data_IF_578289060640
#
_entry.id   IF_578289060640
#
_cell.length_a   1.000
_cell.length_b   1.000
_cell.length_c   1.000
_cell.angle_alpha   90.00
_cell.angle_beta   90.00
_cell.angle_gamma   90.00
#
_symmetry.space_group_name_H-M   'P 1'
#
loop_
_entity.id
_entity.type
_entity.pdbx_description
1 polymer ?
#
# COMPACT_ATOMS: atom_id res chain seq x y z
N UNK A 1 5.43 19.35 29.45
CA UNK A 1 6.90 18.16 29.80
C UNK A 1 6.69 17.35 28.92
N UNK A 2 7.47 17.51 27.67
CA UNK A 2 7.14 16.96 26.64
C UNK A 2 7.51 15.06 26.35
N UNK A 3 6.66 14.19 26.22
CA UNK A 3 7.06 12.92 26.15
C UNK A 3 7.39 12.99 24.20
N UNK A 4 8.88 12.24 24.09
CA UNK A 4 9.60 12.27 23.35
C UNK A 4 9.95 10.69 23.59
N UNK A 5 9.11 9.82 22.85
CA UNK A 5 9.60 8.43 22.76
C UNK A 5 9.15 7.86 21.92
N UNK A 6 10.79 7.69 21.05
CA UNK A 6 11.31 6.58 20.36
C UNK A 6 10.00 6.12 19.32
N UNK A 7 9.73 7.33 18.40
CA UNK A 7 9.05 6.61 17.13
C UNK A 7 10.15 6.25 16.20
N UNK A 8 10.75 5.06 16.20
CA UNK A 8 11.77 4.58 15.11
C UNK A 8 10.76 5.40 13.86
N UNK A 9 11.63 6.19 12.88
CA UNK A 9 11.16 6.84 12.07
C UNK A 9 10.27 6.11 10.86
N UNK A 10 8.93 6.24 11.04
CA UNK A 10 8.39 5.60 9.95
C UNK A 10 8.91 5.17 8.82
N UNK A 11 9.50 7.11 8.36
CA UNK A 11 10.26 7.04 7.52
C UNK A 11 11.54 5.92 7.18
N UNK A 12 12.16 6.05 8.27
CA UNK A 12 13.60 4.72 8.13
C UNK A 12 12.93 3.72 7.62
N UNK A 13 11.92 2.93 7.97
CA UNK A 13 11.67 1.34 7.87
C UNK A 13 10.48 1.22 6.09
N UNK A 14 9.91 2.53 5.46
CA UNK A 14 8.71 2.50 4.41
C UNK A 14 10.19 2.43 3.48
N UNK A 15 10.12 1.46 2.58
CA UNK A 15 11.04 1.42 0.84
C UNK A 15 11.44 2.58 0.43
N UNK A 16 9.98 3.58 0.38
CA UNK A 16 9.66 4.95 -0.65
C UNK A 16 10.75 5.92 0.06
N UNK A 17 11.58 5.69 1.50
CA UNK A 17 12.04 6.59 1.76
C UNK A 17 13.34 5.98 2.47
N UNK A 18 13.84 4.79 2.08
CA UNK A 18 14.62 4.42 2.57
C UNK A 18 16.63 4.46 1.96
N UNK A 19 16.27 5.33 0.79
CA UNK A 19 17.10 6.08 0.22
C UNK A 19 17.63 7.14 0.51
N UNK A 20 17.04 8.06 1.93
CA UNK A 20 17.04 9.09 2.16
C UNK A 20 18.15 9.07 3.39
N UNK A 21 19.13 10.17 3.76
CA UNK A 21 19.89 10.47 4.17
C UNK A 21 19.47 10.51 5.62
N UNK A 22 19.75 10.12 7.26
CA UNK A 22 18.91 10.18 8.65
C UNK A 22 18.59 11.74 8.82
N UNK A 23 19.59 12.43 8.30
CA UNK A 23 18.97 14.08 8.44
C UNK A 23 17.83 14.44 7.68
N UNK A 24 18.04 14.01 6.45
CA UNK A 24 16.64 14.23 5.59
C UNK A 24 15.43 13.56 5.89
N UNK A 25 15.98 12.12 6.29
CA UNK A 25 14.82 11.32 7.13
C UNK A 25 13.62 12.21 8.26
N UNK A 26 14.70 12.79 8.98
CA UNK A 26 14.25 13.37 10.30
C UNK A 26 13.38 14.65 9.66
N UNK A 27 14.07 15.53 8.67
CA UNK A 27 12.81 16.67 8.16
C UNK A 27 11.95 16.07 7.82
N UNK A 28 11.80 15.48 6.89
CA UNK A 28 10.31 14.62 6.16
C UNK A 28 9.28 13.71 7.59
N UNK A 29 10.26 13.42 8.61
CA UNK A 29 9.20 12.98 9.48
C UNK A 29 8.29 14.23 9.71
N UNK A 30 9.48 15.38 10.05
CA UNK A 30 8.30 16.29 10.48
C UNK A 30 7.11 16.97 9.59
N UNK A 31 6.93 16.47 8.78
CA UNK A 31 6.06 16.14 7.57
C UNK A 31 4.88 15.43 7.95
N UNK A 32 5.49 14.81 8.28
CA UNK A 32 4.29 13.03 8.64
C UNK A 32 3.62 13.00 9.58
N UNK A 33 2.34 13.25 9.67
CA UNK A 33 1.42 13.10 10.63
C UNK A 33 0.96 11.60 11.09
N UNK A 34 1.57 11.04 12.47
CA UNK A 34 1.51 9.56 12.85
C UNK A 34 0.00 9.18 13.16
N UNK A 35 -0.39 8.51 12.81
CA UNK A 35 -2.16 8.04 13.55
C UNK A 35 -2.18 6.34 13.96
N UNK A 36 -2.27 6.39 15.02
CA UNK A 36 -2.93 4.98 15.45
C UNK A 36 -4.78 4.34 14.97
N UNK A 37 -4.76 3.40 14.55
CA UNK A 37 -5.91 2.89 14.24
C UNK A 37 -6.06 1.46 15.03
N UNK A 38 -7.81 0.99 15.64
CA UNK A 38 -7.91 -0.13 15.66
C UNK A 38 -8.19 -0.94 14.83
N UNK A 39 -8.06 -2.10 14.86
CA UNK A 39 -8.59 -3.11 14.08
C UNK A 39 -10.51 -3.51 14.17
N UNK A 40 -10.29 -3.57 12.43
CA UNK A 40 -11.51 -2.82 11.62
C UNK A 40 -12.40 -1.73 11.78
N UNK A 41 -11.37 -0.48 12.17
CA UNK A 41 -11.62 0.69 11.72
C UNK A 41 -11.08 0.94 10.47
N UNK A 42 -12.04 1.95 9.71
CA UNK A 42 -11.79 2.38 8.31
C UNK A 42 -10.97 3.38 7.97
N UNK A 43 -9.69 3.24 7.41
CA UNK A 43 -8.78 4.42 7.37
C UNK A 43 -9.62 5.40 6.59
N UNK A 44 -10.55 4.85 5.03
CA UNK A 44 -10.89 6.02 4.35
C UNK A 44 -12.24 4.88 4.03
N UNK A 45 -13.19 5.60 3.08
CA UNK A 45 -14.50 5.19 2.61
C UNK A 45 -14.39 5.48 0.93
N UNK A 46 -15.28 4.43 0.51
CA UNK A 46 -15.07 5.19 -1.20
C UNK A 46 -15.84 6.40 -1.35
N UNK A 47 -15.68 7.34 -1.94
CA UNK A 47 -16.19 8.68 -2.26
C UNK A 47 -15.50 9.71 -1.42
N UNK A 48 -14.64 9.26 -0.41
CA UNK A 48 -14.04 10.28 0.89
C UNK A 48 -13.23 11.01 -0.17
N UNK A 49 -12.51 12.16 0.38
CA UNK A 49 -12.02 12.98 -0.40
C UNK A 49 -10.46 12.68 0.30
N UNK A 50 -9.57 12.15 -0.59
CA UNK A 50 -8.30 11.72 0.25
C UNK A 50 -7.64 12.82 -0.17
N UNK A 51 -6.19 13.77 0.61
CA UNK A 51 -5.41 14.52 0.02
C UNK A 51 -4.20 14.00 0.87
N UNK A 52 -3.65 12.49 1.24
CA UNK A 52 -2.77 12.39 2.09
C UNK A 52 -2.62 10.99 1.57
N UNK A 53 -1.05 10.60 1.44
CA UNK A 53 -0.95 9.44 1.11
C UNK A 53 -0.75 8.49 2.31
N UNK A 54 -0.96 7.45 2.48
CA UNK A 54 -1.53 6.57 3.53
C UNK A 54 -0.14 5.65 3.62
N UNK A 55 0.80 5.25 4.37
CA UNK A 55 1.70 4.46 4.43
C UNK A 55 1.66 3.77 5.91
N UNK A 56 1.98 2.29 5.52
CA UNK A 56 1.25 1.60 6.66
C UNK A 56 3.04 1.27 7.16
N UNK A 57 3.05 1.88 8.50
CA UNK A 57 3.74 2.04 9.54
C UNK A 57 3.97 0.34 9.90
N UNK A 58 2.92 -0.05 10.52
CA UNK A 58 2.66 -1.27 10.81
C UNK A 58 0.83 -1.91 11.02
N UNK A 59 0.64 -3.20 11.37
CA UNK A 59 -0.63 -4.03 10.88
C UNK A 59 -0.92 -3.92 9.14
N UNK A 60 -2.01 -4.59 8.88
CA UNK A 60 -2.24 -4.34 7.57
C UNK A 60 -3.81 -3.53 7.38
N UNK A 61 -3.68 -3.40 5.62
CA UNK A 61 -4.93 -2.64 5.46
C UNK A 61 -5.66 -3.26 4.39
N UNK A 62 -6.96 -4.27 4.41
CA UNK A 62 -7.82 -4.24 3.01
C UNK A 62 -8.21 -2.98 2.18
N UNK A 63 -7.68 -3.12 1.04
CA UNK A 63 -8.82 -2.20 -0.07
C UNK A 63 -9.26 -3.13 -0.62
N UNK A 64 -10.57 -2.65 -0.84
CA UNK A 64 -11.79 -3.68 -1.67
C UNK A 64 -12.69 -2.56 -2.10
N UNK A 65 -13.37 -2.66 -3.14
CA UNK A 65 -14.77 -2.57 -3.71
C UNK A 65 -16.03 -2.52 -3.67
N UNK A 66 -16.74 -2.43 -3.80
CA UNK A 66 -18.33 -2.77 -4.00
C UNK A 66 -18.87 -2.73 -5.47
N UNK A 67 -19.88 -3.75 -5.70
CA UNK A 67 -20.10 -3.76 -7.22
C UNK A 67 -22.20 -2.73 -6.70
N UNK A 68 -22.68 -3.10 -7.72
CA UNK A 68 -24.09 -1.97 -7.32
C UNK A 68 -24.84 -2.70 -6.61
N UNK A 69 -24.56 -4.51 -6.43
CA UNK A 69 -25.04 -5.43 -5.26
C UNK A 69 -24.57 -5.21 -4.11
N UNK A 70 -23.60 -4.90 -4.12
CA UNK A 70 -23.02 -4.71 -2.50
C UNK A 70 -22.17 -5.63 -2.02
N UNK A 71 -21.29 -6.58 -3.28
CA UNK A 71 -20.53 -7.59 -3.14
C UNK A 71 -18.89 -7.00 -3.04
N UNK A 72 -18.31 -7.31 -1.90
CA UNK A 72 -17.17 -7.06 -2.15
C UNK A 72 -15.96 -7.78 -2.68
N UNK A 73 -15.50 -7.18 -3.61
CA UNK A 73 -13.96 -7.03 -4.34
C UNK A 73 -12.66 -6.57 -3.83
N UNK A 74 -12.39 -7.56 -3.20
CA UNK A 74 -10.67 -7.55 -2.92
C UNK A 74 -9.93 -7.07 -3.65
N UNK A 75 -9.21 -6.05 -3.78
CA UNK A 75 -8.29 -5.39 -4.56
C UNK A 75 -7.49 -5.67 -4.09
N UNK A 76 -6.42 -5.63 -2.92
CA UNK A 76 -5.14 -5.93 -2.08
C UNK A 76 -5.18 -5.87 -0.84
N UNK A 77 -4.45 -6.66 -0.16
CA UNK A 77 -3.98 -6.20 1.45
C UNK A 77 -2.02 -5.58 1.25
N UNK A 78 -2.61 -4.65 1.81
CA UNK A 78 -1.47 -3.51 1.85
C UNK A 78 -0.82 -3.74 3.77
N UNK A 79 0.93 -4.29 3.71
CA UNK A 79 1.55 -4.69 5.08
C UNK A 79 2.65 -3.64 5.07
N UNK A 80 3.08 -3.78 6.07
CA UNK A 80 4.59 -2.46 6.38
C UNK A 80 5.01 -2.15 5.31
N UNK A 81 5.48 -0.84 5.19
CA UNK A 81 6.04 0.16 3.70
C UNK A 81 4.95 0.03 2.35
N UNK A 82 4.25 -0.82 2.43
CA UNK A 82 2.85 -0.52 1.53
C UNK A 82 2.24 0.54 1.71
N UNK A 83 2.02 1.64 0.49
CA UNK A 83 0.64 2.58 0.86
C UNK A 83 -0.22 2.56 0.17
N UNK A 84 -1.43 3.29 0.14
CA UNK A 84 -2.71 4.19 -1.02
C UNK A 84 -2.67 5.51 -0.51
N UNK A 85 -3.70 6.12 -1.35
CA UNK A 85 -4.37 7.52 -1.63
C UNK A 85 -3.17 8.05 -2.97
N UNK A 86 -2.75 6.96 -3.42
CA UNK A 86 -1.70 7.70 -4.71
C UNK A 86 -2.18 7.68 -5.66
N UNK A 87 -4.27 7.11 -5.88
CA UNK A 87 -4.70 8.00 -7.00
C UNK A 87 -5.11 9.30 -6.68
N UNK A 88 -5.26 9.94 -5.11
CA UNK A 88 -5.87 11.04 -4.91
C UNK A 88 -5.08 11.68 -5.06
N UNK A 89 -3.49 11.67 -4.97
CA UNK A 89 -2.29 12.58 -5.01
C UNK A 89 -2.02 12.80 -6.82
N UNK A 90 -2.24 11.73 -7.11
CA UNK A 90 -1.02 11.77 -8.83
C UNK A 90 -2.38 11.68 -9.72
N UNK A 91 -3.66 11.97 -9.55
CA UNK A 91 -5.06 11.73 -10.46
C UNK A 91 -5.44 13.20 -10.48
N UNK A 92 -6.97 12.90 -11.34
CA UNK A 92 -7.44 14.62 -11.48
C UNK A 92 -8.19 14.78 -10.19
N UNK A 93 -8.56 13.08 -9.92
CA UNK A 93 -9.96 12.95 -8.80
C UNK A 93 -9.58 12.90 -7.71
N UNK A 94 -9.89 13.65 -6.73
CA UNK A 94 -9.42 13.37 -5.67
C UNK A 94 -10.13 12.25 -4.36
N UNK A 95 -11.17 11.85 -5.83
CA UNK A 95 -12.44 10.87 -4.45
C UNK A 95 -12.11 9.44 -4.56
N UNK A 96 -11.96 9.27 -3.40
CA UNK A 96 -11.29 7.41 -3.47
C UNK A 96 -12.30 6.67 -3.87
N UNK A 97 -11.77 5.74 -4.99
CA UNK A 97 -12.61 4.85 -6.04
C UNK A 97 -12.48 3.47 -4.92
N UNK A 98 -12.58 3.49 -3.76
CA UNK A 98 -12.32 2.30 -2.81
C UNK A 98 -12.84 2.39 -1.16
N UNK A 99 -12.88 1.59 -0.86
CA UNK A 99 -12.90 1.32 1.13
C UNK A 99 -11.64 1.17 1.30
N UNK A 100 -10.93 1.38 2.32
CA UNK A 100 -9.38 0.86 3.06
C UNK A 100 -9.81 0.59 4.67
N UNK A 101 -9.98 -0.42 4.80
CA UNK A 101 -10.10 -1.27 6.33
C UNK A 101 -8.88 -1.76 6.66
N UNK A 102 -8.81 -1.28 8.11
CA UNK A 102 -7.49 -2.02 9.01
C UNK A 102 -7.87 -3.40 9.63
N UNK A 103 -7.02 -4.58 8.95
CA UNK A 103 -7.38 -5.45 9.34
C UNK A 103 -7.08 -6.07 10.76
N UNK A 104 -5.87 -5.15 11.38
CA UNK A 104 -5.41 -5.94 12.74
C UNK A 104 -4.79 -4.15 13.14
N UNK A 105 -4.64 -4.23 14.50
CA UNK A 105 -4.01 -2.91 14.84
C UNK A 105 -3.02 -1.94 14.12
N UNK A 106 -3.42 -1.15 13.85
CA UNK A 106 -2.49 -0.21 12.63
C UNK A 106 -2.03 1.28 13.25
N UNK A 107 -0.25 1.24 12.65
CA UNK A 107 0.11 2.49 12.79
C UNK A 107 0.13 2.94 11.39
N UNK A 108 -0.14 4.37 10.93
CA UNK A 108 -0.22 4.88 9.71
C UNK A 108 0.34 6.24 9.66
N UNK A 109 1.44 6.42 8.65
CA UNK A 109 2.07 7.62 8.13
C UNK A 109 0.92 8.24 7.30
N UNK A 110 0.49 9.58 7.66
CA UNK A 110 -0.27 10.43 6.31
C UNK A 110 1.15 11.38 5.78
N UNK A 111 1.19 11.53 4.76
CA UNK A 111 1.56 12.83 3.83
C UNK A 111 0.75 13.65 3.30
N UNK A 112 0.26 14.65 3.44
CA UNK A 112 -0.25 15.14 2.24
C UNK A 112 0.26 15.76 1.21
N UNK A 113 -0.62 15.61 0.47
CA UNK A 113 -0.08 16.04 -0.91
C UNK A 113 0.77 17.13 -1.43
N UNK A 114 0.40 18.27 -0.71
CA UNK A 114 1.73 19.14 -0.74
C UNK A 114 2.89 19.07 -0.30
N UNK A 115 2.92 18.40 1.24
CA UNK A 115 4.33 17.50 1.40
C UNK A 115 4.52 16.35 0.44
N UNK A 116 4.26 15.79 -0.33
CA UNK A 116 4.97 14.28 -0.81
C UNK A 116 5.22 15.07 -2.26
N UNK A 117 4.47 16.22 -2.96
CA UNK A 117 4.97 17.12 -4.10
C UNK A 117 6.26 17.92 -3.79
N UNK A 118 6.45 18.71 -2.61
CA UNK A 118 7.97 19.16 -2.09
C UNK A 118 9.20 18.33 -1.63
N UNK A 119 8.36 16.97 -1.23
CA UNK A 119 9.52 15.79 -0.68
C UNK A 119 10.27 15.42 -2.34
N UNK A 120 9.05 15.16 -3.27
CA UNK A 120 9.87 14.81 -4.51
C UNK A 120 10.67 15.82 -5.16
N UNK A 121 10.29 16.84 -5.15
CA UNK A 121 11.07 18.40 -5.65
C UNK A 121 12.44 18.38 -5.06
N UNK A 122 12.38 18.18 -3.72
CA UNK A 122 13.69 18.36 -3.02
C UNK A 122 14.34 17.15 -2.90
N UNK A 123 13.88 16.27 -3.18
CA UNK A 123 14.59 14.72 -3.28
C UNK A 123 14.35 13.64 -4.25
N UNK A 124 13.98 14.05 -5.46
CA UNK A 124 14.04 13.76 -6.70
C UNK A 124 14.00 11.63 -6.98
N UNK A 125 15.07 11.12 -6.01
CA UNK A 125 14.60 9.86 -5.77
C UNK A 125 13.36 8.92 -5.25
N UNK A 126 12.52 10.12 -4.41
CA UNK A 126 11.48 9.43 -3.92
C UNK A 126 10.44 9.94 -4.85
N UNK A 127 10.74 10.01 -6.44
CA UNK A 127 9.82 10.32 -7.18
C UNK A 127 10.42 8.98 -8.20
N UNK A 128 11.30 8.57 -8.51
CA UNK A 128 11.98 7.80 -8.92
C UNK A 128 11.22 6.50 -8.13
N UNK A 129 11.49 6.23 -6.73
CA UNK A 129 10.76 4.94 -6.22
C UNK A 129 9.61 4.81 -6.18
N UNK A 130 8.78 5.92 -6.48
CA UNK A 130 7.08 5.67 -6.89
C UNK A 130 7.01 5.11 -8.36
N UNK A 131 8.04 5.59 -9.14
CA UNK A 131 7.90 5.03 -10.61
C UNK A 131 7.89 3.87 -10.68
N UNK A 132 9.17 3.33 -10.11
CA UNK A 132 9.60 1.74 -10.30
C UNK A 132 8.45 0.95 -9.61
N UNK A 133 7.81 1.36 -8.22
CA UNK A 133 6.75 0.49 -7.31
C UNK A 133 5.62 0.65 -8.40
N UNK A 134 4.92 1.70 -9.19
CA UNK A 134 3.68 1.59 -10.11
C UNK A 134 4.30 0.64 -11.51
N UNK A 135 5.63 0.78 -12.05
CA UNK A 135 5.91 0.02 -12.76
C UNK A 135 6.00 -1.66 -12.52
N UNK A 136 6.09 -2.01 -11.65
CA UNK A 136 6.06 -3.73 -10.75
C UNK A 136 4.48 -3.59 -10.64
N UNK A 137 3.96 -2.74 -10.47
CA UNK A 137 2.46 -3.14 -10.37
C UNK A 137 1.59 -3.36 -11.18
N UNK A 138 2.18 -2.42 -12.51
CA UNK A 138 1.66 -2.75 -13.58
C UNK A 138 1.97 -3.60 -14.52
N UNK A 139 3.34 -4.54 -13.76
CA UNK A 139 3.70 -5.61 -14.57
C UNK A 139 2.94 -6.93 -14.16
N UNK A 140 2.27 -6.70 -12.85
CA UNK A 140 1.73 -7.47 -11.54
C UNK A 140 0.06 -7.72 -12.40
N UNK A 141 -0.39 -6.79 -12.46
CA UNK A 141 -1.77 -6.40 -13.06
C UNK A 141 -1.67 -6.69 -14.32
N UNK A 142 -1.24 -6.49 -15.66
CA UNK A 142 -0.38 -7.45 -16.51
C UNK A 142 -0.59 -9.20 -16.65
N UNK A 143 0.12 -9.01 -15.90
CA UNK A 143 0.22 -10.77 -15.62
C UNK A 143 -1.07 -11.25 -15.41
N UNK A 144 -2.07 -10.89 -14.24
CA UNK A 144 -3.01 -11.13 -14.00
C UNK A 144 -4.01 -11.42 -15.03
N UNK A 145 -3.85 -10.51 -15.69
CA UNK A 145 -5.37 -9.93 -17.12
C UNK A 145 -4.19 -11.02 -17.81
N UNK A 146 -3.11 -11.24 -18.21
CA UNK A 146 -2.91 -12.36 -19.21
C UNK A 146 -3.34 -13.53 -18.99
N UNK A 147 -3.39 -14.25 -17.29
CA UNK A 147 -3.53 -15.31 -16.35
C UNK A 147 -5.17 -15.35 -16.97
N UNK A 148 -6.33 -14.24 -16.66
CA UNK A 148 -7.64 -14.34 -16.84
C UNK A 148 -7.76 -14.97 -18.16
N UNK A 149 -7.31 -13.87 -19.21
CA UNK A 149 -7.44 -14.01 -20.66
C UNK A 149 -7.17 -15.54 -21.54
N UNK A 150 -5.97 -16.28 -20.97
CA UNK A 150 -5.12 -16.78 -21.97
C UNK A 150 -5.48 -18.52 -20.94
N UNK A 151 -5.21 -18.51 -19.57
CA UNK A 151 -4.96 -19.58 -19.16
C UNK A 151 -6.49 -20.29 -18.58
N UNK A 152 -6.72 -21.90 -18.88
CA UNK A 152 -8.01 -22.63 -18.11
C UNK A 152 -7.85 -22.36 -16.92
N UNK A 153 -8.84 -22.98 -16.38
CA UNK A 153 -8.57 -23.46 -14.87
C UNK A 153 -7.39 -24.10 -14.46
N UNK A 154 -7.16 -25.08 -15.33
CA UNK A 154 -6.62 -25.92 -15.10
C UNK A 154 -5.02 -25.26 -15.25
N UNK A 155 -4.99 -24.33 -16.03
CA UNK A 155 -3.40 -23.50 -16.26
C UNK A 155 -3.41 -22.56 -15.09
N UNK A 156 -4.42 -21.94 -14.70
CA UNK A 156 -4.47 -21.26 -13.66
C UNK A 156 -4.07 -21.69 -12.28
N UNK A 157 -4.51 -22.73 -12.38
CA UNK A 157 -4.13 -23.97 -10.61
C UNK A 157 -2.11 -24.26 -11.07
N UNK A 158 -1.82 -24.63 -12.10
CA UNK A 158 -0.44 -25.26 -12.61
C UNK A 158 0.60 -23.76 -12.50
N UNK A 159 0.02 -22.52 -13.10
CA UNK A 159 0.93 -21.44 -12.23
C UNK A 159 0.71 -21.29 -11.01
N UNK A 160 -0.04 -21.33 -10.20
CA UNK A 160 -0.32 -21.43 -8.85
C UNK A 160 0.84 -22.78 -8.25
N UNK A 161 0.30 -23.69 -9.00
CA UNK A 161 1.23 -24.74 -8.57
C UNK A 161 3.11 -24.44 -8.45
N UNK A 162 3.18 -23.93 -9.69
CA UNK A 162 4.79 -23.43 -9.62
C UNK A 162 5.45 -22.31 -9.06
N UNK A 163 4.55 -21.75 -8.46
CA UNK A 163 4.65 -20.33 -8.21
C UNK A 163 5.10 -20.67 -6.64
N UNK A 164 4.46 -21.94 -6.18
CA UNK A 164 4.30 -22.60 -4.46
C UNK A 164 5.31 -23.41 -5.18
N UNK A 165 6.27 -24.26 -5.76
CA UNK A 165 6.64 -25.09 -6.03
C UNK A 165 8.36 -24.69 -5.86
N UNK A 166 9.18 -25.65 -4.87
CA UNK A 166 10.30 -25.91 -4.43
C UNK A 166 11.11 -27.54 -5.07
N UNK A 167 11.55 -27.47 -6.30
CA UNK A 167 11.70 -28.46 -6.71
C UNK A 167 10.70 -29.61 -6.61
N UNK A 168 10.58 -30.65 -5.88
CA UNK A 168 9.45 -32.28 -6.67
C UNK A 168 8.66 -31.40 -5.24
N UNK A 169 8.40 -30.84 -4.27
CA UNK A 169 7.42 -30.12 -3.34
C UNK A 169 7.07 -29.45 -3.48
N UNK A 170 5.85 -28.93 -3.04
CA UNK A 170 4.69 -28.24 -3.19
C UNK A 170 4.73 -27.58 -2.23
N UNK A 171 4.37 -26.47 -1.70
CA UNK A 171 4.11 -25.45 -0.53
C UNK A 171 3.05 -24.87 -0.31
N UNK A 172 1.73 -25.30 -0.25
CA UNK A 172 0.50 -24.78 -0.38
C UNK A 172 0.36 -24.12 1.31
N UNK A 173 0.22 -22.90 1.65
CA UNK A 173 -0.51 -21.88 2.49
C UNK A 173 -2.07 -21.57 2.22
N UNK A 174 -3.10 -22.73 2.71
CA UNK A 174 -4.44 -23.11 2.62
C UNK A 174 -4.71 -23.08 3.88
N UNK A 175 -5.32 -22.34 4.39
CA UNK A 175 -6.48 -21.59 5.59
C UNK A 175 -7.83 -22.73 5.16
N UNK A 176 -7.83 -23.70 5.79
CA UNK A 176 -9.29 -24.49 5.92
C UNK A 176 -10.73 -23.53 6.79
N UNK A 177 -11.34 -23.50 5.36
CA UNK A 177 -12.58 -22.49 6.23
C UNK A 177 -13.64 -23.90 6.77
#
# INVERSE_FOLDING_TARGET
>A
MSCHHSYELCVSQVPIFAHLSNETQQLVFKKINHRYFSKNEMLYMEGDKLDSLYVVHKGRVRIYRLNDEGEEQLIRVLAHGDYTGELSIFNASTDSASYAQILEDAEICMISKESIYELMSTYPNIAISFIETFASRLSETEDQTTHIALLNSREKLLTYIDTYREGNKLHLNISKK
#
